data_IF_400859424614
#
_entry.id   IF_400859424614
#
_cell.length_a   1.000
_cell.length_b   1.000
_cell.length_c   1.000
_cell.angle_alpha   90.00
_cell.angle_beta   90.00
_cell.angle_gamma   90.00
#
_symmetry.space_group_name_H-M   'P 1'
#
loop_
_entity.id
_entity.type
_entity.pdbx_description
1 polymer ?
#
# COMPACT_ATOMS: atom_id res chain seq x y z
N UNK A 1 13.30 19.32 -13.93
CA UNK A 1 12.95 19.31 -13.00
C UNK A 1 11.91 17.98 -12.76
N UNK A 2 12.04 17.32 -11.71
CA UNK A 2 11.14 16.51 -11.28
C UNK A 2 10.71 16.66 -10.16
N UNK A 3 9.09 16.48 -10.11
CA UNK A 3 7.69 17.16 -9.42
C UNK A 3 7.34 15.86 -8.28
N UNK A 4 6.95 15.53 -7.54
CA UNK A 4 6.94 14.34 -6.76
C UNK A 4 5.43 15.39 -5.84
N UNK A 5 4.37 14.44 -5.27
CA UNK A 5 3.08 14.96 -4.67
C UNK A 5 3.17 13.68 -3.46
N UNK A 6 3.25 14.10 -2.34
CA UNK A 6 3.21 13.50 -1.48
C UNK A 6 1.74 13.74 -0.42
N UNK A 7 1.27 12.64 -0.18
CA UNK A 7 0.47 12.72 0.80
C UNK A 7 0.55 11.99 2.52
N UNK A 8 0.74 12.18 3.43
CA UNK A 8 1.32 11.66 4.66
C UNK A 8 0.21 10.69 5.00
N UNK A 9 0.41 9.56 5.42
CA UNK A 9 -0.74 8.74 6.04
C UNK A 9 -0.28 8.41 7.26
N UNK A 10 -0.92 7.85 7.99
CA UNK A 10 -1.02 7.16 9.22
C UNK A 10 -1.09 5.75 8.98
N UNK A 11 0.02 4.89 9.74
CA UNK A 11 -0.10 3.77 9.80
C UNK A 11 -1.69 2.80 10.21
N UNK A 12 -2.24 2.24 9.79
CA UNK A 12 -3.20 1.71 10.25
C UNK A 12 -4.68 2.57 9.44
N UNK A 13 -4.65 3.70 8.90
CA UNK A 13 -4.96 4.63 8.23
C UNK A 13 -5.67 4.26 6.86
N UNK A 14 -7.35 4.70 6.57
CA UNK A 14 -7.38 4.47 5.10
C UNK A 14 -6.73 4.62 4.32
N UNK A 15 -6.41 4.40 3.24
CA UNK A 15 -5.64 4.61 2.15
C UNK A 15 -6.62 5.52 1.47
N UNK A 16 -6.24 6.80 0.82
CA UNK A 16 -7.22 8.13 0.19
C UNK A 16 -6.96 7.23 -1.69
N UNK A 17 -7.37 7.43 -1.96
CA UNK A 17 -7.55 7.33 -3.61
C UNK A 17 -6.48 8.45 -4.50
N UNK A 18 -5.24 7.95 -4.57
CA UNK A 18 -4.48 8.29 -5.54
C UNK A 18 -4.00 8.18 -6.58
N UNK A 19 -3.63 9.91 -7.42
CA UNK A 19 -3.66 9.99 -8.92
C UNK A 19 -2.72 9.03 -9.35
N UNK A 20 -2.93 8.21 -10.39
CA UNK A 20 -2.01 7.35 -11.02
C UNK A 20 -1.97 8.47 -12.38
N UNK A 21 -0.61 8.85 -12.26
CA UNK A 21 -0.68 10.26 -13.74
C UNK A 21 0.19 8.83 -14.78
N UNK A 22 -0.78 9.31 -16.11
CA UNK A 22 -0.11 8.60 -17.29
C UNK A 22 0.46 9.68 -18.33
N UNK A 23 0.65 10.68 -17.72
CA UNK A 23 0.83 12.13 -18.59
C UNK A 23 1.17 12.90 -17.32
N UNK A 24 2.49 14.43 -17.41
CA UNK A 24 2.67 15.35 -16.48
C UNK A 24 1.22 16.28 -16.26
N UNK A 25 0.21 15.62 -17.27
CA UNK A 25 -0.50 16.67 -17.09
C UNK A 25 -2.50 16.11 -17.28
N UNK A 26 -2.19 14.39 -16.69
CA UNK A 26 -2.86 13.66 -17.31
C UNK A 26 -2.89 12.62 -16.11
N UNK A 27 -4.25 12.81 -14.76
CA UNK A 27 -3.56 11.17 -13.94
C UNK A 27 -5.53 11.08 -13.69
N UNK A 28 -5.80 9.70 -13.33
CA UNK A 28 -6.64 9.16 -12.94
C UNK A 28 -6.78 8.78 -11.56
N UNK A 29 -8.31 8.99 -10.79
CA UNK A 29 -8.16 8.77 -9.07
C UNK A 29 -7.96 7.18 -9.27
N UNK A 30 -7.28 6.62 -8.36
CA UNK A 30 -7.74 4.85 -7.82
C UNK A 30 -7.40 4.63 -6.70
N UNK A 31 -8.73 3.83 -6.19
CA UNK A 31 -8.88 3.25 -5.52
C UNK A 31 -7.93 2.40 -4.63
N UNK A 32 -6.76 2.79 -4.42
CA UNK A 32 -5.52 2.05 -3.96
C UNK A 32 -6.45 0.91 -2.95
N UNK A 33 -6.83 1.26 -1.43
CA UNK A 33 -6.85 0.10 -0.88
C UNK A 33 -7.72 -0.54 -1.36
N UNK A 34 -8.97 -0.54 -1.90
CA UNK A 34 -9.51 -1.26 -2.30
C UNK A 34 -9.58 -2.19 -3.41
N UNK A 35 -8.39 -1.71 -4.37
CA UNK A 35 -8.10 -2.89 -5.61
C UNK A 35 -6.96 -3.97 -4.53
N UNK A 36 -5.80 -2.73 -3.88
CA UNK A 36 -5.09 -3.65 -2.59
C UNK A 36 -5.63 -4.83 -1.89
N UNK A 37 -6.86 -4.61 -1.87
CA UNK A 37 -7.87 -5.62 -0.67
C UNK A 37 -8.20 -6.62 -1.51
N UNK A 38 -8.66 -6.31 -3.02
CA UNK A 38 -8.81 -7.43 -3.95
C UNK A 38 -7.99 -8.25 -4.31
N UNK A 39 -6.74 -7.69 -4.48
CA UNK A 39 -5.68 -8.21 -5.14
C UNK A 39 -5.55 -9.09 -4.21
N UNK A 40 -5.01 -8.95 -2.75
CA UNK A 40 -4.32 -9.54 -1.80
C UNK A 40 -5.57 -10.66 -1.47
N UNK A 41 -6.80 -10.71 -1.39
CA UNK A 41 -7.58 -11.19 -1.42
C UNK A 41 -8.14 -12.96 -2.26
N UNK A 42 -7.43 -12.42 -3.38
CA UNK A 42 -7.64 -13.57 -4.58
C UNK A 42 -6.06 -13.98 -4.62
N UNK A 43 -5.25 -13.78 -3.82
CA UNK A 43 -4.06 -14.89 -3.18
C UNK A 43 -4.42 -15.93 -2.49
N UNK A 44 -3.58 -17.27 -2.78
CA UNK A 44 -3.98 -18.63 -2.05
C UNK A 44 -3.69 -18.14 -0.65
N UNK A 45 -3.95 -18.89 0.45
CA UNK A 45 -4.22 -18.31 1.59
C UNK A 45 -2.54 -18.78 2.34
N UNK A 46 -2.30 -19.96 1.53
CA UNK A 46 -0.24 -20.48 1.74
C UNK A 46 0.42 -19.24 1.91
N UNK A 47 0.13 -18.30 0.71
CA UNK A 47 0.77 -17.20 0.26
C UNK A 47 0.57 -15.83 0.85
N UNK A 48 -0.67 -15.92 1.17
CA UNK A 48 -0.95 -14.68 2.51
C UNK A 48 -0.11 -15.26 3.83
N UNK A 49 -0.54 -16.12 4.16
CA UNK A 49 0.56 -16.53 5.16
C UNK A 49 1.98 -15.77 5.38
N UNK A 50 2.62 -16.54 4.43
CA UNK A 50 4.10 -15.56 4.39
C UNK A 50 3.93 -14.16 4.42
N UNK A 51 3.29 -13.57 3.66
CA UNK A 51 3.65 -12.21 3.80
C UNK A 51 3.37 -11.41 4.91
N UNK A 52 2.19 -12.29 5.18
CA UNK A 52 1.42 -11.60 7.18
C UNK A 52 3.06 -12.28 7.66
N UNK A 53 3.55 -12.56 7.78
CA UNK A 53 4.48 -13.91 8.68
C UNK A 53 5.93 -12.71 8.42
N UNK A 54 6.28 -12.13 7.46
CA UNK A 54 7.30 -11.65 7.12
C UNK A 54 6.94 -9.88 8.20
N UNK A 55 5.71 -9.75 8.01
CA UNK A 55 5.48 -8.47 8.68
C UNK A 55 5.32 -8.41 10.24
N UNK A 56 5.50 -9.40 10.62
CA UNK A 56 5.36 -9.72 12.04
C UNK A 56 6.60 -9.88 12.60
N UNK A 57 7.79 -10.22 11.82
CA UNK A 57 9.17 -10.48 12.16
C UNK A 57 9.79 -9.20 12.05
N UNK A 58 9.25 -8.00 11.14
CA UNK A 58 10.05 -7.08 11.09
C UNK A 58 9.68 -6.02 12.29
N UNK A 59 8.20 -5.98 12.63
CA UNK A 59 7.72 -5.21 13.24
C UNK A 59 8.16 -5.53 14.51
N UNK A 60 8.45 -7.21 15.22
CA UNK A 60 9.11 -7.60 16.09
C UNK A 60 10.50 -7.26 16.25
N UNK A 61 11.39 -6.50 15.93
CA UNK A 61 12.67 -6.06 15.26
C UNK A 61 13.04 -4.72 15.49
N UNK A 62 11.49 -4.19 15.33
CA UNK A 62 11.59 -2.61 15.12
C UNK A 62 11.04 -1.85 16.16
N UNK A 63 10.08 -2.73 16.95
CA UNK A 63 10.05 -2.15 18.82
C UNK A 63 10.45 -2.42 19.37
N UNK A 64 11.55 -3.22 19.23
CA UNK A 64 12.42 -3.92 20.29
C UNK A 64 14.06 -2.50 20.31
N UNK A 65 13.89 -1.14 19.94
CA UNK A 65 14.89 -0.93 19.96
C UNK A 65 14.94 0.75 20.10
#
# INVERSE_FOLDING_TARGET
MKRAFIEPVAVGGRLPDMPLFLDPERYVPVPLEDTYTAAFAAVPKRWQSVLESSDRAEHSCRISK
#
